data_IF_741104807579
#
_entry.id   IF_741104807579
#
_cell.length_a   1.000
_cell.length_b   1.000
_cell.length_c   1.000
_cell.angle_alpha   90.00
_cell.angle_beta   90.00
_cell.angle_gamma   90.00
#
_symmetry.space_group_name_H-M   'P 1'
#
loop_
_entity.id
_entity.type
_entity.pdbx_description
1 polymer ?
#
# COMPACT_ATOMS: atom_id res chain seq x y z
N UNK A 1 31.32 24.76 36.72
CA UNK A 1 29.80 25.01 35.95
C UNK A 1 30.15 24.79 34.07
N UNK A 2 30.54 23.95 33.84
CA UNK A 2 30.10 23.63 32.45
C UNK A 2 30.29 22.20 32.01
N UNK A 3 30.64 21.22 33.08
CA UNK A 3 30.13 19.86 32.94
C UNK A 3 28.56 19.08 33.26
N UNK A 4 28.33 20.23 34.12
CA UNK A 4 26.98 19.98 34.80
C UNK A 4 25.89 20.07 33.72
N UNK A 5 26.15 20.56 32.63
CA UNK A 5 25.07 21.17 31.65
C UNK A 5 25.22 20.24 30.75
N UNK A 6 26.31 19.44 29.99
CA UNK A 6 26.39 18.32 29.50
C UNK A 6 25.21 17.44 29.97
N UNK A 7 24.96 16.98 30.99
CA UNK A 7 24.16 15.64 31.64
C UNK A 7 22.49 16.31 31.51
N UNK A 8 21.82 17.51 31.21
CA UNK A 8 21.22 17.18 30.81
C UNK A 8 20.25 17.30 29.46
N UNK A 9 21.32 17.26 28.90
CA UNK A 9 20.66 16.98 27.18
C UNK A 9 20.95 15.28 27.09
N UNK A 10 21.00 14.46 27.31
CA UNK A 10 20.85 13.22 27.08
C UNK A 10 19.59 12.36 27.81
N UNK A 11 19.17 13.15 28.63
CA UNK A 11 17.69 12.48 28.97
C UNK A 11 16.68 12.66 28.21
N UNK A 12 16.83 13.59 27.35
CA UNK A 12 15.32 13.71 26.90
C UNK A 12 15.07 13.01 25.34
N UNK A 13 16.06 11.74 24.93
CA UNK A 13 16.24 11.03 23.96
C UNK A 13 14.90 9.86 24.22
N UNK A 14 14.44 9.42 25.39
CA UNK A 14 14.26 8.23 25.70
C UNK A 14 12.55 7.97 25.32
N UNK A 15 11.84 8.80 25.38
CA UNK A 15 10.20 9.30 24.84
C UNK A 15 9.49 9.09 24.03
N UNK A 16 10.00 8.72 22.75
CA UNK A 16 9.62 8.87 21.09
C UNK A 16 9.02 7.23 21.05
N UNK A 17 8.51 6.22 22.22
CA UNK A 17 8.01 4.95 21.71
C UNK A 17 6.11 5.46 21.27
N UNK A 18 5.66 6.01 20.08
CA UNK A 18 4.36 5.71 19.40
C UNK A 18 4.10 4.58 19.92
N UNK A 19 2.69 4.29 20.74
CA UNK A 19 1.24 3.23 20.82
C UNK A 19 1.68 3.07 19.68
N UNK A 20 1.34 2.07 18.88
CA UNK A 20 1.27 1.83 17.70
C UNK A 20 -0.79 2.01 17.57
N UNK A 21 -1.53 2.84 17.37
CA UNK A 21 -3.04 3.13 17.36
C UNK A 21 -3.53 1.25 16.77
N UNK A 22 -4.22 0.91 17.45
CA UNK A 22 -4.90 -0.32 16.64
C UNK A 22 -5.77 0.28 15.65
N UNK A 23 -5.68 -0.04 13.98
CA UNK A 23 -6.44 0.81 13.19
C UNK A 23 -7.93 -0.11 13.58
N UNK A 24 -9.01 1.03 13.60
CA UNK A 24 -10.43 0.20 12.88
C UNK A 24 -10.77 0.19 11.96
N UNK A 25 -10.63 -0.13 11.42
CA UNK A 25 -10.76 -0.48 10.07
C UNK A 25 -9.33 -0.96 9.13
N UNK A 26 -9.95 -1.27 7.80
CA UNK A 26 -9.10 -1.71 6.71
C UNK A 26 -8.26 -0.52 6.34
N UNK A 27 -6.58 -0.31 6.70
CA UNK A 27 -5.88 0.23 6.15
C UNK A 27 -4.41 -0.18 5.28
N UNK A 28 -5.14 0.03 3.50
CA UNK A 28 -4.25 -0.75 2.22
C UNK A 28 -3.66 0.52 2.29
N UNK A 29 -2.14 0.06 1.57
CA UNK A 29 -0.96 1.06 0.72
C UNK A 29 -0.56 0.35 -0.09
N UNK A 30 -0.37 0.45 -1.51
CA UNK A 30 -0.02 0.30 -2.55
C UNK A 30 1.71 -0.05 -2.33
N UNK A 31 2.05 -0.98 -2.87
CA UNK A 31 3.46 -1.24 -3.05
C UNK A 31 3.83 -1.39 -4.57
N UNK A 32 4.44 -0.40 -5.15
CA UNK A 32 4.78 -0.56 -6.42
C UNK A 32 6.47 -1.50 -5.96
N UNK A 33 6.37 -2.98 -6.86
CA UNK A 33 7.83 -4.01 -6.88
C UNK A 33 8.08 -3.85 -7.78
N UNK A 34 7.69 -3.26 -9.26
CA UNK A 34 8.44 -3.33 -10.66
C UNK A 34 9.79 -1.55 -10.17
N UNK A 35 10.16 -1.75 -11.29
CA UNK A 35 10.92 -0.94 -12.04
C UNK A 35 10.32 0.33 -12.66
N UNK A 36 9.20 0.10 -12.70
CA UNK A 36 8.46 1.35 -13.62
C UNK A 36 7.43 1.99 -12.73
N UNK A 37 7.37 3.60 -12.60
CA UNK A 37 6.24 4.33 -12.32
C UNK A 37 4.68 3.95 -12.43
N UNK A 38 3.99 3.86 -11.87
CA UNK A 38 2.50 3.69 -11.51
C UNK A 38 1.98 4.93 -11.50
N UNK A 39 0.97 5.35 -12.52
CA UNK A 39 0.25 6.44 -12.03
C UNK A 39 -1.53 6.23 -12.59
N UNK A 40 -2.09 7.00 -11.99
CA UNK A 40 -3.79 6.84 -11.45
C UNK A 40 -4.16 5.84 -11.12
N UNK A 41 -3.58 4.90 -10.08
CA UNK A 41 -3.94 3.55 -9.58
C UNK A 41 -4.76 3.89 -8.87
N UNK A 42 -6.29 2.99 -9.18
CA UNK A 42 -7.44 3.30 -9.15
C UNK A 42 -7.84 1.67 -8.35
N UNK A 43 -8.05 1.57 -6.59
CA UNK A 43 -8.53 0.08 -6.38
C UNK A 43 -9.72 -0.05 -6.04
N UNK A 44 -10.32 -0.82 -6.30
CA UNK A 44 -11.43 -1.71 -5.54
C UNK A 44 -11.68 -2.09 -4.95
N UNK A 45 -12.20 -2.82 -4.22
CA UNK A 45 -12.10 -3.97 -2.92
C UNK A 45 -13.16 -3.32 -1.89
N UNK A 46 -13.92 -4.86 -2.25
CA UNK A 46 -15.61 -4.64 -1.48
C UNK A 46 -16.94 -3.63 -1.96
N UNK A 47 -16.55 -2.76 -1.04
CA UNK A 47 -17.59 -1.41 -0.94
C UNK A 47 -16.70 -0.25 -1.33
N UNK A 48 -15.37 -0.07 -1.34
CA UNK A 48 -14.33 0.93 -1.53
C UNK A 48 -13.83 1.45 -2.67
N UNK A 49 -13.82 2.64 -3.24
CA UNK A 49 -13.39 2.62 -4.86
C UNK A 49 -12.27 3.69 -4.21
N UNK A 50 -10.83 3.34 -4.51
CA UNK A 50 -9.50 4.08 -3.71
C UNK A 50 -8.51 4.45 -4.68
N UNK A 51 -8.28 5.81 -4.96
CA UNK A 51 -7.23 6.32 -5.84
C UNK A 51 -5.76 6.34 -4.48
N UNK A 52 -5.18 6.27 -5.70
CA UNK A 52 -3.48 6.10 -4.95
C UNK A 52 -2.58 7.48 -5.62
N UNK A 53 -3.26 7.38 -6.94
CA UNK A 53 -2.03 8.48 -7.60
C UNK A 53 -0.60 7.85 -7.73
N UNK A 54 0.28 8.91 -8.27
CA UNK A 54 1.41 7.76 -8.43
C UNK A 54 2.12 7.39 -7.44
N UNK A 55 2.75 6.19 -8.19
CA UNK A 55 4.06 5.28 -6.85
C UNK A 55 4.90 5.21 -7.63
N UNK A 56 5.90 5.47 -7.14
CA UNK A 56 7.34 5.07 -8.36
C UNK A 56 7.56 3.84 -8.47
N UNK A 57 8.41 2.91 -9.12
CA UNK A 57 9.15 2.39 -8.96
C UNK A 57 9.47 1.73 -7.91
N UNK A 58 9.86 0.56 -7.12
CA UNK A 58 10.28 0.12 -5.79
C UNK A 58 9.46 0.83 -4.35
N UNK A 59 8.75 1.64 -4.65
CA UNK A 59 8.05 2.63 -3.70
C UNK A 59 7.12 2.21 -2.91
N UNK A 60 6.53 2.62 -1.65
CA UNK A 60 5.25 2.16 -1.45
C UNK A 60 4.40 3.15 -1.17
N UNK A 61 3.53 3.74 -1.28
CA UNK A 61 2.49 4.86 -0.59
C UNK A 61 2.09 4.25 0.48
N UNK A 62 1.18 6.19 1.32
CA UNK A 62 0.53 6.11 2.36
C UNK A 62 -0.37 4.97 2.08
N UNK A 63 -0.75 4.91 3.60
CA UNK A 63 -2.01 4.10 3.93
C UNK A 63 -3.25 4.57 3.35
N UNK A 64 -4.41 4.12 2.90
CA UNK A 64 -6.00 4.54 2.74
C UNK A 64 -7.17 3.63 3.35
N UNK A 65 -7.47 4.53 3.91
CA UNK A 65 -8.69 3.62 4.79
C UNK A 65 -9.79 3.13 3.35
N UNK A 66 -10.40 1.39 3.85
CA UNK A 66 -11.20 0.65 3.16
C UNK A 66 -12.30 0.60 4.34
N UNK A 67 -13.29 0.38 3.93
CA UNK A 67 -14.72 0.31 4.73
C UNK A 67 -14.51 -1.07 4.25
N UNK A 68 -14.64 -2.12 3.65
CA UNK A 68 -14.10 -3.45 3.68
C UNK A 68 -13.06 -3.65 2.27
N UNK A 69 -12.33 -4.83 2.08
CA UNK A 69 -11.41 -5.44 1.26
C UNK A 69 -10.86 -6.70 1.52
N UNK A 70 -10.60 -6.98 0.17
CA UNK A 70 -10.33 -8.62 0.11
C UNK A 70 -9.06 -8.90 0.25
N UNK A 71 -8.55 -9.98 -0.23
CA UNK A 71 -7.44 -10.17 -0.53
C UNK A 71 -6.70 -10.27 -1.83
N UNK A 72 -7.69 -9.35 -2.89
CA UNK A 72 -7.47 -9.17 -4.07
C UNK A 72 -8.99 -8.27 -4.17
N UNK A 73 -8.40 -7.52 -5.61
CA UNK A 73 -9.58 -6.44 -5.64
C UNK A 73 -9.52 -6.56 -7.00
N UNK A 74 -10.45 -5.17 -7.51
CA UNK A 74 -9.93 -4.73 -9.33
C UNK A 74 -9.11 -3.37 -8.76
N UNK A 75 -8.26 -3.37 -9.91
CA UNK A 75 -7.08 -2.54 -10.03
C UNK A 75 -7.06 -2.21 -11.28
N UNK A 76 -6.80 -0.80 -11.64
CA UNK A 76 -6.38 0.15 -12.87
C UNK A 76 -5.44 0.83 -12.48
N UNK A 77 -4.34 0.56 -13.08
CA UNK A 77 -3.21 1.69 -13.24
C UNK A 77 -2.51 1.96 -14.74
N UNK A 78 -2.15 3.16 -14.50
CA UNK A 78 -1.06 3.22 -15.81
C UNK A 78 0.64 3.27 -15.13
N UNK A 79 0.88 2.60 -16.76
CA UNK A 79 2.40 2.01 -16.36
C UNK A 79 3.53 2.36 -17.73
N UNK A 80 4.26 3.21 -18.35
CA UNK A 80 4.49 3.33 -19.61
C UNK A 80 3.97 4.08 -20.14
N UNK A 81 2.60 4.86 -20.19
CA UNK A 81 1.50 4.97 -20.87
C UNK A 81 0.63 4.31 -21.23
N UNK A 82 0.79 2.81 -20.67
CA UNK A 82 0.20 1.42 -21.10
C UNK A 82 -1.55 1.27 -19.58
N UNK A 83 -2.35 1.25 -19.99
CA UNK A 83 -3.68 1.15 -18.88
C UNK A 83 -3.45 0.09 -18.99
N UNK A 84 -3.44 -1.09 -17.39
CA UNK A 84 -3.41 -1.79 -17.18
C UNK A 84 -4.56 -1.99 -16.29
N UNK A 85 -4.96 -3.39 -16.37
CA UNK A 85 -6.41 -3.93 -15.78
C UNK A 85 -6.15 -5.10 -14.96
N UNK A 86 -6.35 -5.10 -13.20
CA UNK A 86 -6.63 -6.88 -12.75
C UNK A 86 -8.10 -6.47 -12.55
N UNK A 87 -8.93 -7.20 -13.10
CA UNK A 87 -10.56 -7.23 -12.65
C UNK A 87 -11.08 -8.66 -12.37
N UNK A 88 -11.06 -8.99 -11.22
CA UNK A 88 -11.77 -9.89 -10.53
C UNK A 88 -13.14 -10.52 -11.20
N UNK A 89 -13.83 -11.67 -11.21
CA UNK A 89 -14.98 -12.15 -11.82
C UNK A 89 -16.07 -11.99 -10.89
N UNK A 90 -15.70 -12.22 -9.38
CA UNK A 90 -16.61 -12.15 -8.30
C UNK A 90 -15.84 -12.75 -6.73
N UNK A 91 -16.13 -12.00 -5.68
CA UNK A 91 -15.87 -12.59 -4.30
C UNK A 91 -16.03 -13.25 -3.62
N UNK A 92 -17.02 -14.50 -4.57
CA UNK A 92 -18.13 -15.51 -3.62
C UNK A 92 -16.95 -16.43 -2.97
N UNK A 93 -16.99 -16.65 -1.69
CA UNK A 93 -16.15 -17.75 -0.83
C UNK A 93 -15.00 -17.06 -0.43
N UNK A 94 -15.01 -16.05 -0.55
CA UNK A 94 -14.09 -15.03 -0.21
C UNK A 94 -14.48 -14.31 1.68
N UNK A 95 -13.65 -14.12 2.05
CA UNK A 95 -13.67 -13.53 3.86
C UNK A 95 -12.94 -12.01 4.16
N UNK A 96 -13.79 -10.93 4.46
CA UNK A 96 -13.12 -9.93 4.09
C UNK A 96 -12.24 -9.75 5.12
N UNK A 97 -11.05 -8.89 5.31
CA UNK A 97 -10.03 -8.46 5.77
C UNK A 97 -10.85 -8.00 7.74
N UNK A 98 -9.98 -8.46 7.90
CA UNK A 98 -10.00 -7.99 9.27
C UNK A 98 -9.62 -6.69 9.41
N UNK A 99 -9.77 -5.49 10.42
CA UNK A 99 -9.30 -3.95 10.47
C UNK A 99 -7.46 -4.32 11.23
N UNK A 100 -7.02 -3.91 10.30
CA UNK A 100 -5.75 -4.25 10.71
C UNK A 100 -4.60 -3.35 9.18
N UNK A 101 -3.46 -3.26 9.33
CA UNK A 101 -2.62 -3.08 7.96
C UNK A 101 -2.28 -3.83 6.65
N UNK A 102 -2.14 -3.72 5.70
CA UNK A 102 -2.36 -4.25 4.56
C UNK A 102 -1.51 -3.73 3.46
N UNK A 103 -0.85 -4.42 2.69
CA UNK A 103 -0.22 -3.66 1.67
C UNK A 103 -0.29 -4.94 0.46
N UNK A 104 -1.10 -4.07 -0.75
CA UNK A 104 -1.60 -4.71 -2.31
C UNK A 104 -0.12 -4.19 -2.56
N UNK A 105 0.67 -5.46 -2.96
CA UNK A 105 1.76 -5.46 -3.26
C UNK A 105 1.72 -5.55 -5.16
N UNK A 106 1.58 -4.97 -5.87
CA UNK A 106 1.67 -4.56 -7.38
C UNK A 106 2.96 -5.12 -8.06
N UNK A 107 3.23 -5.56 -9.02
CA UNK A 107 4.21 -5.74 -9.86
C UNK A 107 4.31 -6.01 -11.26
N UNK A 108 4.63 -6.06 -12.46
CA UNK A 108 4.48 -6.26 -13.57
C UNK A 108 5.30 -8.03 -13.99
N UNK A 109 4.42 -8.42 -14.95
CA UNK A 109 5.30 -9.67 -15.34
C UNK A 109 5.72 -8.99 -16.96
N UNK A 110 6.91 -9.01 -17.39
CA UNK A 110 7.80 -8.96 -18.14
C UNK A 110 7.40 -7.50 -18.71
N UNK A 111 8.21 -6.55 -17.91
CA UNK A 111 8.08 -5.19 -18.20
C UNK A 111 8.99 -4.47 -19.33
N UNK A 112 8.04 -3.58 -20.00
CA UNK A 112 8.41 -3.07 -21.43
C UNK A 112 7.74 -3.24 -22.30
N UNK A 113 7.27 -4.70 -22.50
CA UNK A 113 6.83 -5.57 -23.76
C UNK A 113 5.33 -5.08 -24.23
N UNK A 114 4.56 -5.57 -24.98
CA UNK A 114 3.34 -5.32 -25.28
C UNK A 114 3.03 -6.59 -24.33
N UNK A 115 3.11 -7.40 -24.07
CA UNK A 115 2.60 -8.65 -23.50
C UNK A 115 3.01 -8.29 -21.93
N UNK A 116 3.42 -6.87 -21.08
CA UNK A 116 3.09 -6.71 -19.55
C UNK A 116 1.61 -7.02 -18.98
N UNK A 117 2.03 -7.89 -17.94
CA UNK A 117 0.58 -7.97 -17.27
C UNK A 117 1.28 -7.91 -15.74
N UNK A 118 0.00 -7.04 -15.06
CA UNK A 118 -0.69 -6.37 -13.68
C UNK A 118 -0.43 -7.73 -12.96
N UNK A 119 0.63 -7.90 -11.88
CA UNK A 119 -0.10 -8.52 -10.94
C UNK A 119 0.08 -8.18 -9.25
N UNK A 120 -1.28 -8.39 -8.84
CA UNK A 120 -1.39 -8.59 -7.51
C UNK A 120 -1.47 -9.40 -6.29
N UNK A 121 -0.60 -9.19 -4.71
CA UNK A 121 -0.36 -10.09 -4.06
C UNK A 121 -0.79 -9.13 -2.89
N UNK A 122 -1.34 -9.77 -1.70
CA UNK A 122 -1.78 -9.18 -0.20
C UNK A 122 -0.40 -9.57 0.26
N UNK A 123 0.22 -8.69 1.27
CA UNK A 123 1.01 -9.03 2.03
C UNK A 123 0.36 -8.45 3.38
N UNK A 124 0.66 -8.75 4.55
CA UNK A 124 0.61 -8.37 5.98
C UNK A 124 1.54 -7.58 6.74
N UNK A 125 0.82 -7.00 7.06
CA UNK A 125 2.35 -5.84 8.00
C UNK A 125 2.71 -6.26 9.08
#
# INVERSE_FOLDING_TARGET
MKQLIILLFTVFMLWSCSEKEHPTGVLIRVENSSSVDFEDILISSGASQVEFGKVAGGSKSDYKFFESAYRYGYVKLNADGKELVIQPFDYVGETPLSPGYYTYQLDLENPGTSSSNLTLELVVD
#
